data_IF_129071538589
#
_entry.id   IF_129071538589
#
_cell.length_a   1.000
_cell.length_b   1.000
_cell.length_c   1.000
_cell.angle_alpha   90.00
_cell.angle_beta   90.00
_cell.angle_gamma   90.00
#
_symmetry.space_group_name_H-M   'P 1'
#
loop_
_entity.id
_entity.type
_entity.pdbx_description
1 polymer ?
#
# COMPACT_ATOMS: atom_id res chain seq x y z
N UNK A 1 -14.13 15.39 -28.80
CA UNK A 1 -14.27 14.17 -27.55
C UNK A 1 -13.89 14.59 -26.72
N UNK A 2 -14.44 14.07 -25.27
CA UNK A 2 -13.85 14.30 -23.79
C UNK A 2 -13.11 12.75 -23.60
N UNK A 3 -11.35 13.08 -23.87
CA UNK A 3 -11.03 12.05 -23.22
C UNK A 3 -11.59 11.76 -21.91
N UNK A 4 -11.36 10.95 -21.10
CA UNK A 4 -11.26 10.20 -20.11
C UNK A 4 -9.87 10.08 -19.64
N UNK A 5 -9.90 10.64 -18.32
CA UNK A 5 -8.32 10.43 -17.67
C UNK A 5 -8.00 8.87 -17.31
N UNK A 6 -6.57 8.43 -18.05
CA UNK A 6 -6.99 7.13 -17.53
C UNK A 6 -6.16 6.85 -16.34
N UNK A 7 -6.70 5.48 -15.91
CA UNK A 7 -6.98 4.96 -14.67
C UNK A 7 -5.60 3.91 -14.18
N UNK A 8 -5.10 4.54 -13.43
CA UNK A 8 -3.49 3.56 -13.06
C UNK A 8 -4.03 3.06 -11.56
N UNK A 9 -4.45 1.76 -11.49
CA UNK A 9 -4.53 0.86 -10.28
C UNK A 9 -3.29 0.38 -9.32
N UNK A 10 -3.02 1.00 -8.35
CA UNK A 10 -1.72 0.36 -7.33
C UNK A 10 -2.78 -0.30 -6.58
N UNK A 11 -1.66 -1.86 -6.24
CA UNK A 11 -2.90 -2.70 -5.54
C UNK A 11 -1.52 -2.65 -4.69
N UNK A 12 -1.92 -3.18 -2.82
CA UNK A 12 -1.26 -3.48 -1.74
C UNK A 12 -1.07 -5.07 -1.61
N UNK A 13 -0.53 -5.28 -0.85
CA UNK A 13 -0.01 -6.86 -0.58
C UNK A 13 -1.95 -7.55 -0.03
N UNK A 14 -2.94 -6.80 0.66
CA UNK A 14 -3.94 -7.23 1.15
C UNK A 14 -4.37 -7.24 -0.35
N UNK A 15 -4.87 -6.14 -1.17
CA UNK A 15 -5.63 -6.49 -2.29
C UNK A 15 -5.21 -7.42 -3.42
N UNK A 16 -4.07 -8.17 -3.16
CA UNK A 16 -3.50 -9.06 -4.19
C UNK A 16 -3.75 -10.46 -3.18
N UNK A 17 -3.39 -10.52 -1.97
CA UNK A 17 -4.11 -11.83 -1.15
C UNK A 17 -5.22 -12.04 -1.35
N UNK A 18 -6.30 -10.56 -1.62
CA UNK A 18 -7.95 -10.94 -1.34
C UNK A 18 -8.28 -11.41 -2.98
N UNK A 19 -7.38 -11.73 -3.62
CA UNK A 19 -7.55 -12.31 -5.69
C UNK A 19 -7.40 -13.17 -5.53
N UNK A 20 -7.64 -13.77 -6.98
CA UNK A 20 -7.86 -15.19 -7.76
C UNK A 20 -6.88 -14.45 -9.34
N UNK A 21 -6.51 -15.40 -9.76
CA UNK A 21 -6.06 -14.68 -11.44
C UNK A 21 -6.86 -14.57 -12.05
N UNK A 22 -8.68 -14.50 -11.28
CA UNK A 22 -9.56 -14.13 -12.35
C UNK A 22 -9.80 -13.01 -12.30
N UNK A 23 -9.81 -12.70 -10.99
CA UNK A 23 -10.29 -11.14 -10.21
C UNK A 23 -8.77 -10.20 -11.27
N UNK A 24 -7.40 -10.76 -10.49
CA UNK A 24 -6.27 -10.05 -11.37
C UNK A 24 -6.63 -9.46 -12.85
N UNK A 25 -6.97 -10.71 -13.98
CA UNK A 25 -6.96 -10.63 -15.48
C UNK A 25 -8.20 -9.75 -15.22
N UNK A 26 -9.05 -9.25 -14.25
CA UNK A 26 -10.16 -8.82 -14.34
C UNK A 26 -9.79 -7.05 -14.43
N UNK A 27 -9.11 -6.96 -13.06
CA UNK A 27 -8.22 -5.42 -12.99
C UNK A 27 -7.36 -4.33 -13.83
N UNK A 28 -6.72 -6.05 -14.83
CA UNK A 28 -6.29 -5.05 -15.97
C UNK A 28 -7.30 -4.43 -17.42
N UNK A 29 -8.38 -5.04 -17.37
CA UNK A 29 -9.66 -4.50 -18.10
C UNK A 29 -10.23 -2.88 -17.83
N UNK A 30 -10.25 -2.64 -16.14
CA UNK A 30 -10.18 -1.27 -15.82
C UNK A 30 -9.66 -0.46 -15.73
N UNK A 31 -8.05 -0.62 -15.63
CA UNK A 31 -6.89 0.63 -15.62
C UNK A 31 -5.27 0.01 -16.26
N UNK A 32 -4.45 0.48 -15.71
CA UNK A 32 -3.15 0.23 -15.85
C UNK A 32 -2.90 -0.44 -14.73
N UNK A 33 -2.40 -1.50 -14.66
CA UNK A 33 -1.84 -1.98 -13.48
C UNK A 33 -0.65 -1.86 -12.61
N UNK A 34 -0.57 -1.70 -11.33
CA UNK A 34 0.78 -1.14 -11.01
C UNK A 34 1.21 -2.20 -10.21
N UNK A 35 2.05 -2.81 -9.44
CA UNK A 35 2.78 -3.15 -8.07
C UNK A 35 3.79 -2.32 -7.53
N UNK A 36 4.05 -1.45 -6.06
CA UNK A 36 5.15 -1.24 -5.21
C UNK A 36 5.96 -2.24 -5.56
N UNK A 37 7.33 -2.05 -5.37
CA UNK A 37 8.69 -3.06 -5.74
C UNK A 37 8.55 -3.94 -4.32
N UNK A 38 8.30 -2.82 -3.09
CA UNK A 38 8.15 -3.68 -1.83
C UNK A 38 6.99 -4.94 -1.66
N UNK A 39 6.25 -4.20 -2.59
CA UNK A 39 5.03 -5.47 -2.58
C UNK A 39 5.16 -6.71 -2.90
N UNK A 40 6.12 -6.68 -4.27
CA UNK A 40 6.10 -8.08 -5.28
C UNK A 40 7.84 -8.05 -4.03
N UNK A 41 8.78 -8.07 -3.57
CA UNK A 41 9.57 -8.44 -2.43
C UNK A 41 8.68 -8.98 -1.34
N UNK A 42 7.63 -8.55 -0.83
CA UNK A 42 6.95 -9.22 0.38
C UNK A 42 6.00 -10.44 -0.07
N UNK A 43 5.33 -10.35 -1.40
CA UNK A 43 5.12 -11.65 -2.00
C UNK A 43 5.90 -12.69 -2.63
N UNK A 44 7.09 -12.04 -2.55
CA UNK A 44 8.19 -13.17 -3.26
C UNK A 44 8.84 -14.40 -1.82
N UNK A 45 8.71 -13.13 -0.22
CA UNK A 45 8.89 -13.50 0.50
C UNK A 45 7.82 -14.24 1.44
N UNK A 46 6.49 -14.48 0.90
CA UNK A 46 5.09 -14.91 1.98
C UNK A 46 5.10 -16.46 0.71
N UNK A 47 5.39 -16.54 -0.59
CA UNK A 47 5.15 -17.72 -1.61
C UNK A 47 5.87 -19.01 -0.66
N UNK A 48 6.81 -18.98 0.20
CA UNK A 48 7.64 -19.96 0.84
C UNK A 48 7.77 -19.53 2.96
N UNK A 49 7.36 -18.43 2.91
CA UNK A 49 6.80 -18.21 4.71
C UNK A 49 5.99 -17.61 5.52
N UNK A 50 5.08 -17.82 4.59
CA UNK A 50 3.34 -17.19 4.91
C UNK A 50 3.33 -18.15 6.56
N UNK A 51 2.73 -17.78 6.96
CA UNK A 51 1.76 -18.50 8.72
C UNK A 51 0.76 -19.44 8.43
N UNK A 52 0.60 -19.00 7.51
CA UNK A 52 -1.29 -19.56 6.72
C UNK A 52 -0.97 -20.05 5.18
N UNK A 53 -1.44 -21.70 4.85
CA UNK A 53 -0.75 -22.33 3.70
C UNK A 53 -1.78 -21.61 3.04
N UNK A 54 -2.86 -20.76 2.56
CA UNK A 54 -3.60 -20.24 2.22
C UNK A 54 -3.29 -18.75 1.49
N UNK A 55 -2.36 -18.08 2.37
CA UNK A 55 -1.97 -17.62 1.85
C UNK A 55 -0.21 -17.41 1.17
N UNK A 56 -0.12 -18.35 1.68
CA UNK A 56 1.61 -19.09 0.64
C UNK A 56 0.89 -19.52 -0.83
N UNK A 57 -0.13 -20.51 -0.74
CA UNK A 57 -0.75 -20.98 -2.36
C UNK A 57 -1.13 -19.60 -2.87
N UNK A 58 -2.12 -18.39 -2.75
CA UNK A 58 -2.13 -17.21 -3.58
C UNK A 58 -0.92 -16.37 -3.42
N UNK A 59 -0.24 -16.12 -3.29
CA UNK A 59 1.31 -15.09 -3.11
C UNK A 59 1.95 -16.59 -4.30
N UNK A 60 2.37 -17.51 -4.20
CA UNK A 60 2.88 -18.32 -5.16
C UNK A 60 2.15 -18.51 -6.55
N UNK A 61 0.40 -18.22 -6.37
CA UNK A 61 0.16 -18.06 -7.21
C UNK A 61 0.42 -16.62 -8.54
N UNK A 62 0.15 -15.93 -7.17
CA UNK A 62 0.66 -14.42 -7.87
C UNK A 62 2.02 -14.30 -8.49
N UNK A 63 2.91 -14.52 -7.91
CA UNK A 63 4.71 -14.77 -8.37
C UNK A 63 4.08 -15.55 -9.43
N UNK A 64 3.35 -16.52 -10.11
CA UNK A 64 3.42 -17.24 -11.15
C UNK A 64 2.59 -15.92 -12.58
N UNK A 65 1.76 -15.53 -12.38
CA UNK A 65 0.81 -14.71 -12.56
C UNK A 65 1.80 -13.22 -13.35
N UNK A 66 2.11 -13.06 -12.17
CA UNK A 66 2.95 -11.36 -12.13
C UNK A 66 3.70 -10.90 -13.66
N UNK A 67 4.86 -11.84 -14.10
CA UNK A 67 5.45 -12.01 -14.93
C UNK A 67 4.98 -11.99 -16.70
N UNK A 68 3.61 -12.60 -16.72
CA UNK A 68 2.95 -12.53 -17.56
C UNK A 68 1.75 -11.62 -17.78
N UNK A 69 1.64 -10.89 -16.94
CA UNK A 69 0.36 -10.15 -16.76
C UNK A 69 0.26 -9.10 -17.18
N UNK A 70 1.28 -8.35 -17.62
CA UNK A 70 2.12 -7.19 -18.23
C UNK A 70 1.34 -5.73 -17.29
N UNK A 71 1.22 -6.04 -16.18
CA UNK A 71 1.59 -4.89 -15.07
C UNK A 71 2.90 -4.48 -14.59
N UNK A 72 2.95 -3.64 -14.24
CA UNK A 72 4.11 -2.59 -14.00
C UNK A 72 4.60 -2.32 -12.56
N UNK A 73 6.03 -2.80 -12.49
CA UNK A 73 6.85 -2.43 -11.11
C UNK A 73 6.59 -0.91 -10.93
N UNK A 74 6.29 -0.29 -10.13
CA UNK A 74 7.32 0.51 -9.28
C UNK A 74 7.98 1.32 -8.22
N UNK A 75 8.43 1.81 -8.04
CA UNK A 75 9.02 2.01 -7.05
C UNK A 75 9.30 3.65 -6.68
N UNK A 76 8.23 4.71 -7.68
CA UNK A 76 7.98 5.89 -7.58
C UNK A 76 7.67 6.44 -6.50
N UNK A 77 8.32 6.65 -5.15
CA UNK A 77 8.08 6.69 -3.81
C UNK A 77 8.07 8.74 -3.74
N UNK A 78 7.63 9.35 -3.37
CA UNK A 78 7.38 10.39 -3.31
C UNK A 78 6.83 11.07 -1.48
N UNK A 79 8.34 12.19 -0.79
CA UNK A 79 7.33 12.61 0.64
C UNK A 79 6.04 13.17 0.41
N UNK A 80 5.74 12.98 1.41
CA UNK A 80 4.59 14.17 1.84
C UNK A 80 4.54 14.29 3.49
N UNK A 81 4.17 15.66 4.06
CA UNK A 81 4.45 15.71 5.74
C UNK A 81 3.59 14.71 6.31
N UNK A 82 1.89 14.32 6.13
CA UNK A 82 1.61 13.56 6.37
C UNK A 82 1.91 11.51 6.05
N UNK A 83 2.49 11.82 5.35
CA UNK A 83 3.41 9.92 5.49
C UNK A 83 4.59 10.27 6.28
N UNK A 84 4.81 10.78 6.83
CA UNK A 84 6.09 10.87 7.85
C UNK A 84 6.16 9.98 8.96
N UNK A 85 6.76 8.89 9.66
CA UNK A 85 6.35 8.30 10.89
C UNK A 85 6.68 9.18 12.25
N UNK A 86 6.07 9.02 13.04
CA UNK A 86 6.05 9.77 14.55
C UNK A 86 7.52 9.93 15.42
N UNK A 87 7.52 10.97 15.29
CA UNK A 87 9.06 10.85 15.99
C UNK A 87 9.28 10.34 17.31
N UNK A 88 10.70 9.14 16.80
CA UNK A 88 10.96 8.92 18.52
C UNK A 88 11.03 6.73 18.17
N UNK A 89 9.83 6.76 17.00
CA UNK A 89 9.10 5.52 17.07
C UNK A 89 9.68 4.54 16.15
N UNK A 90 9.81 3.59 16.94
CA UNK A 90 10.15 1.84 15.70
C UNK A 90 9.47 1.38 15.19
N UNK A 91 9.24 2.02 13.74
CA UNK A 91 7.98 1.59 13.05
C UNK A 91 8.41 -0.26 12.47
N UNK A 92 7.33 -0.99 13.05
CA UNK A 92 7.17 -2.31 12.25
C UNK A 92 7.35 -2.72 11.00
N UNK A 93 7.72 -4.37 10.68
CA UNK A 93 7.55 -4.22 9.32
C UNK A 93 6.40 -3.61 8.25
N UNK A 94 5.21 -4.09 9.18
CA UNK A 94 4.15 -3.89 8.35
C UNK A 94 3.74 -2.31 8.50
N UNK A 95 4.17 -1.55 9.46
CA UNK A 95 3.92 -0.08 9.43
C UNK A 95 5.01 0.90 8.20
N UNK A 96 6.36 0.12 7.90
CA UNK A 96 6.92 0.62 6.89
C UNK A 96 6.65 0.74 5.73
N UNK A 97 6.18 -0.66 5.07
CA UNK A 97 5.24 -1.81 4.16
C UNK A 97 4.27 -0.62 3.45
N UNK A 98 3.22 -0.14 4.76
CA UNK A 98 1.98 0.67 4.31
C UNK A 98 3.04 1.98 3.62
N UNK A 99 3.59 2.70 4.69
CA UNK A 99 3.96 4.07 4.39
C UNK A 99 5.14 4.09 2.92
N UNK A 100 5.62 3.17 2.43
CA UNK A 100 6.05 3.18 0.91
C UNK A 100 5.26 2.91 -0.12
N UNK A 101 4.13 2.24 0.50
CA UNK A 101 2.97 1.59 -0.30
C UNK A 101 2.34 3.09 -0.37
N UNK A 102 2.60 3.99 0.48
CA UNK A 102 1.42 5.61 0.32
C UNK A 102 2.14 6.62 -0.68
N UNK A 103 3.51 6.18 -0.30
CA UNK A 103 4.76 6.92 -1.38
C UNK A 103 4.43 6.30 -1.95
N UNK A 104 4.52 5.44 -2.96
CA UNK A 104 4.41 5.24 -3.96
C UNK A 104 2.86 5.58 -4.71
N UNK A 105 1.88 5.75 -4.21
CA UNK A 105 0.32 6.04 -4.51
C UNK A 105 0.68 7.83 -4.84
N UNK A 106 1.47 8.29 -4.12
CA UNK A 106 1.46 9.92 -4.02
C UNK A 106 2.46 10.00 -5.17
N UNK A 107 3.62 9.19 -5.10
CA UNK A 107 4.52 9.50 -6.05
C UNK A 107 4.13 9.21 -7.85
N UNK A 108 3.05 7.91 -7.52
CA UNK A 108 2.51 8.34 -9.11
C UNK A 108 1.04 9.59 -9.72
N UNK A 109 0.93 9.58 -8.40
CA UNK A 109 -0.22 10.64 -8.58
C UNK A 109 0.90 11.95 -9.29
N UNK A 110 1.76 12.44 -8.78
CA UNK A 110 3.02 13.24 -8.94
C UNK A 110 3.61 13.33 -10.16
N UNK A 111 3.66 11.91 -10.82
CA UNK A 111 4.10 11.52 -11.94
C UNK A 111 3.29 11.68 -13.34
N UNK A 112 2.16 11.20 -12.92
CA UNK A 112 1.19 11.10 -14.12
C UNK A 112 -0.22 11.98 -13.35
N UNK A 113 -0.34 13.67 -13.71
CA UNK A 113 -1.04 14.25 -13.17
C UNK A 113 -2.41 14.65 -13.83
N UNK A 114 -2.07 13.60 -15.63
CA UNK A 114 -3.43 13.59 -15.96
C UNK A 114 -4.21 12.23 -16.19
N UNK A 115 -3.91 11.59 -15.13
CA UNK A 115 -4.01 10.38 -15.06
C UNK A 115 -4.34 10.18 -13.45
N UNK A 116 -5.89 9.25 -13.51
CA UNK A 116 -6.46 9.62 -11.99
C UNK A 116 -5.86 7.64 -11.00
N UNK A 117 -4.77 7.83 -10.01
CA UNK A 117 -4.34 6.80 -9.30
C UNK A 117 -5.35 5.96 -8.49
N UNK A 118 -5.52 5.11 -8.35
CA UNK A 118 -6.22 4.82 -7.35
C UNK A 118 -5.31 3.71 -6.62
N UNK A 119 -5.36 3.82 -5.34
CA UNK A 119 -4.68 2.92 -4.12
C UNK A 119 -6.06 1.80 -3.63
N UNK A 120 -5.78 0.47 -4.12
CA UNK A 120 -6.48 -0.43 -3.79
C UNK A 120 -5.68 -0.91 -2.35
N UNK A 121 -6.29 -1.32 -0.92
CA UNK A 121 -6.11 -1.75 0.12
C UNK A 121 -7.47 -1.77 0.81
N UNK A 122 -7.34 -3.02 1.77
CA UNK A 122 -8.13 -3.66 2.54
C UNK A 122 -7.56 -2.50 3.99
N UNK A 123 -6.47 -2.10 4.44
CA UNK A 123 -5.96 -1.33 5.45
C UNK A 123 -6.99 0.35 5.73
N UNK A 124 -8.08 0.27 6.09
CA UNK A 124 -8.58 1.28 6.79
C UNK A 124 -7.69 2.83 6.89
N UNK A 125 -6.79 2.44 7.59
CA UNK A 125 -5.51 3.21 8.28
C UNK A 125 -5.23 4.02 7.27
N UNK A 126 -4.54 3.15 5.95
CA UNK A 126 -4.00 3.39 4.88
C UNK A 126 -5.09 4.26 3.98
N UNK A 127 -6.52 4.01 3.71
CA UNK A 127 -7.53 4.57 3.25
C UNK A 127 -7.36 6.07 3.72
N UNK A 128 -7.37 6.22 4.59
CA UNK A 128 -8.11 7.66 5.21
C UNK A 128 -6.56 7.94 5.63
N UNK A 129 -5.21 8.01 5.37
CA UNK A 129 -3.81 8.55 4.94
C UNK A 129 -4.58 9.46 3.68
N UNK A 130 -4.56 8.39 2.70
CA UNK A 130 -4.77 8.80 1.24
C UNK A 130 -5.92 9.85 1.19
N UNK A 131 -7.08 10.03 1.56
CA UNK A 131 -7.59 11.34 1.84
C UNK A 131 -7.17 12.45 2.29
N UNK A 132 -5.88 12.10 3.24
CA UNK A 132 -5.67 13.08 4.01
C UNK A 132 -4.22 13.33 3.33
N UNK A 133 -4.21 13.40 1.92
CA UNK A 133 -3.01 13.87 0.83
C UNK A 133 -3.38 14.89 0.26
N UNK A 134 -5.09 15.11 -0.03
CA UNK A 134 -5.85 16.35 -0.40
C UNK A 134 -5.44 16.23 -2.41
N UNK A 135 -4.79 14.80 -2.34
CA UNK A 135 -4.13 15.17 -3.93
C UNK A 135 -5.72 14.53 -5.43
N UNK A 136 -5.62 15.45 -6.32
CA UNK A 136 -6.57 15.52 -6.49
C UNK A 136 -6.90 14.64 -7.46
N UNK A 137 -6.14 14.48 -8.40
CA UNK A 137 -5.83 13.18 -8.98
C UNK A 137 -5.69 11.35 -8.54
N UNK A 138 -5.28 11.11 -6.85
CA UNK A 138 -5.36 10.36 -6.31
C UNK A 138 -6.92 9.89 -5.13
N UNK A 139 -6.99 8.55 -5.06
CA UNK A 139 -7.79 8.07 -4.58
C UNK A 139 -7.52 6.55 -3.61
N UNK A 140 -8.33 6.29 -2.61
CA UNK A 140 -8.47 5.23 -2.48
C UNK A 140 -9.71 4.48 -2.30
N UNK A 141 -9.45 2.87 -2.45
CA UNK A 141 -10.14 2.00 -2.41
C UNK A 141 -10.34 0.73 -1.67
N UNK A 142 -11.34 0.20 -0.98
CA UNK A 142 -11.67 -1.07 -0.61
C UNK A 142 -11.44 -2.29 -1.48
N UNK A 143 -10.71 -3.75 -1.41
CA UNK A 143 -10.73 -4.64 -2.42
C UNK A 143 -12.41 -5.08 -3.11
N UNK A 144 -13.33 -5.00 -2.01
CA UNK A 144 -14.25 -5.13 -2.32
C UNK A 144 -14.84 -4.39 -3.52
N UNK A 145 -14.59 -3.27 -3.21
CA UNK A 145 -15.29 -2.28 -4.17
C UNK A 145 -14.80 -2.41 -5.69
N UNK A 146 -13.42 -2.50 -5.86
CA UNK A 146 -12.46 -2.97 -7.07
C UNK A 146 -13.17 -4.65 -7.63
N UNK A 147 -13.26 -5.35 -6.80
CA UNK A 147 -14.28 -6.60 -7.35
C UNK A 147 -15.18 -6.54 -7.64
N UNK A 148 -16.17 -5.39 -6.89
CA UNK A 148 -17.75 -5.06 -7.65
C UNK A 148 -17.04 -4.46 -9.17
N UNK A 149 -16.47 -3.53 -8.75
CA UNK A 149 -16.53 -2.98 -10.22
C UNK A 149 -16.48 -3.44 -11.62
N UNK A 150 -15.15 -4.86 -11.04
CA UNK A 150 -14.72 -5.46 -12.19
C UNK A 150 -16.13 -6.54 -12.80
N UNK A 151 -16.70 -6.76 -11.50
CA UNK A 151 -17.83 -7.98 -11.78
C UNK A 151 -19.15 -7.42 -12.78
N UNK A 152 -19.52 -5.81 -12.01
CA UNK A 152 -20.22 -5.65 -12.38
C UNK A 152 -20.34 -4.44 -13.88
N UNK A 153 -19.05 -4.15 -14.39
CA UNK A 153 -18.45 -2.44 -14.53
C UNK A 153 -19.30 -1.43 -14.49
N UNK A 154 -19.53 -1.24 -13.32
CA UNK A 154 -19.98 0.01 -12.62
C UNK A 154 -18.99 0.48 -12.11
N UNK A 155 -18.54 1.87 -12.60
CA UNK A 155 -17.56 2.58 -11.66
C UNK A 155 -17.75 3.12 -10.15
N UNK A 156 -16.63 2.51 -8.76
CA UNK A 156 -17.33 2.89 -7.51
C UNK A 156 -17.22 5.06 -7.15
N UNK A 157 -18.16 5.50 -6.84
CA UNK A 157 -18.77 6.71 -7.12
C UNK A 157 -17.31 7.15 -6.39
N UNK A 158 -16.66 7.14 -5.72
CA UNK A 158 -15.08 8.13 -5.23
C UNK A 158 -14.29 8.13 -6.41
N UNK A 159 -14.11 7.15 -7.07
CA UNK A 159 -13.37 7.46 -8.70
C UNK A 159 -13.98 8.21 -9.86
N UNK A 160 -15.66 8.26 -9.89
CA UNK A 160 -16.38 9.33 -10.87
C UNK A 160 -15.95 10.41 -9.84
N UNK A 161 -15.71 10.95 -8.47
CA UNK A 161 -15.55 12.19 -8.08
C UNK A 161 -14.55 12.88 -8.48
N UNK A 162 -13.48 11.77 -8.39
CA UNK A 162 -12.18 12.04 -8.52
C UNK A 162 -11.99 12.57 -10.18
N UNK A 163 -12.45 11.72 -11.10
CA UNK A 163 -12.30 12.11 -12.70
C UNK A 163 -13.60 13.05 -12.87
N UNK A 164 -14.83 13.59 -11.67
CA UNK A 164 -15.16 14.97 -11.91
C UNK A 164 -13.99 16.33 -11.56
N UNK A 165 -13.49 16.24 -10.28
CA UNK A 165 -12.37 17.02 -10.14
C UNK A 165 -11.30 17.50 -10.75
N UNK A 166 -10.68 16.43 -11.44
CA UNK A 166 -9.84 16.26 -12.33
C UNK A 166 -10.38 17.12 -13.69
N UNK A 167 -11.53 17.55 -14.19
CA UNK A 167 -12.11 18.03 -15.41
C UNK A 167 -12.69 19.12 -14.60
N UNK A 168 -12.50 19.80 -13.72
CA UNK A 168 -13.49 21.16 -13.00
C UNK A 168 -11.84 21.51 -12.27
N UNK A 169 -10.67 21.12 -12.39
CA UNK A 169 -9.59 21.84 -12.24
C UNK A 169 -8.85 22.21 -13.63
N UNK A 170 -8.97 23.66 -13.76
CA UNK A 170 -7.98 24.08 -14.84
C UNK A 170 -6.68 23.68 -14.64
N UNK A 171 -5.87 23.69 -15.35
CA UNK A 171 -4.85 23.39 -15.29
C UNK A 171 -4.05 23.83 -15.18
N UNK A 172 -3.18 24.31 -14.05
CA UNK A 172 -2.17 25.26 -13.53
C UNK A 172 -0.91 24.53 -14.45
N UNK A 173 -0.26 25.70 -15.67
CA UNK A 173 0.84 25.37 -16.18
C UNK A 173 2.05 25.08 -15.40
N UNK A 174 2.30 23.83 -14.95
CA UNK A 174 3.37 23.79 -14.02
C UNK A 174 5.21 24.54 -14.91
N UNK A 175 5.32 25.48 -14.38
CA UNK A 175 6.08 26.46 -14.87
C UNK A 175 7.64 25.59 -14.83
N UNK A 176 8.36 25.62 -16.35
CA UNK A 176 9.58 24.40 -16.79
C UNK A 176 10.75 25.17 -15.89
N UNK A 177 11.26 24.41 -14.91
CA UNK A 177 12.27 24.68 -13.90
C UNK A 177 13.66 24.95 -14.76
N UNK A 178 13.66 25.97 -14.86
CA UNK A 178 14.63 26.77 -16.36
C UNK A 178 16.32 26.16 -16.19
N UNK A 179 17.09 25.15 -15.73
CA UNK A 179 18.26 24.55 -15.91
C UNK A 179 19.07 25.09 -17.04
N UNK A 180 19.12 26.58 -17.04
CA UNK A 180 20.18 26.72 -17.47
C UNK A 180 21.78 26.45 -16.99
N UNK A 181 22.44 25.51 -17.58
CA UNK A 181 23.59 24.90 -17.56
C UNK A 181 24.49 25.41 -19.17
N UNK A 182 25.51 26.24 -19.08
CA UNK A 182 26.16 27.12 -20.62
C UNK A 182 26.97 25.42 -20.93
N UNK A 183 26.91 25.35 -21.90
CA UNK A 183 28.22 24.43 -22.71
C UNK A 183 29.38 24.92 -23.37
N UNK A 184 30.36 24.30 -23.50
CA UNK A 184 31.60 25.00 -24.37
C UNK A 184 32.92 25.61 -23.12
N UNK A 185 33.85 24.40 -22.97
CA UNK A 185 34.92 24.48 -23.60
C UNK A 185 35.72 25.69 -23.65
N UNK A 186 37.52 25.35 -23.42
CA UNK A 186 38.37 24.32 -24.39
C UNK A 186 39.22 24.32 -23.75
N UNK A 187 40.08 23.61 -24.68
CA UNK A 187 41.78 23.20 -24.13
C UNK A 187 42.85 24.09 -23.76
N UNK A 188 44.40 24.28 -23.05
CA UNK A 188 44.97 22.82 -22.94
C UNK A 188 45.26 22.53 -21.80
N UNK A 189 46.61 22.26 -21.20
CA UNK A 189 48.18 22.23 -22.10
C UNK A 189 48.87 21.12 -20.86
N UNK A 190 50.51 20.83 -21.02
CA UNK A 190 51.05 19.89 -20.81
C UNK A 190 52.72 20.66 -20.78
N UNK A 191 54.20 19.89 -19.91
CA UNK A 191 53.95 18.86 -19.66
C UNK A 191 55.04 18.98 -17.79
N UNK A 192 55.08 18.23 -17.37
CA UNK A 192 56.17 17.85 -16.36
C UNK A 192 55.98 16.59 -15.39
N UNK A 193 57.00 15.71 -15.02
CA UNK A 193 57.32 14.78 -14.40
C UNK A 193 57.09 14.20 -13.01
N UNK A 194 57.26 13.27 -12.72
CA UNK A 194 57.45 12.33 -11.78
C UNK A 194 57.14 11.69 -10.63
N UNK A 195 57.67 10.02 -10.52
CA UNK A 195 57.38 8.81 -10.12
C UNK A 195 56.89 8.78 -8.96
N UNK A 196 55.59 7.68 -8.69
CA UNK A 196 55.23 7.29 -7.48
C UNK A 196 54.37 6.33 -8.00
N UNK A 197 54.66 4.73 -7.14
CA UNK A 197 54.07 2.99 -8.05
C UNK A 197 52.54 2.98 -6.12
N UNK A 198 52.13 2.12 -6.32
CA UNK A 198 51.01 2.22 -5.74
C UNK A 198 50.57 1.81 -4.25
N UNK A 199 49.21 2.46 -3.76
CA UNK A 199 48.94 1.90 -2.73
C UNK A 199 47.49 1.36 -2.83
N UNK A 200 46.73 -0.16 -2.97
CA UNK A 200 45.49 -0.21 -2.79
C UNK A 200 44.76 -0.06 -1.60
N UNK A 201 43.42 0.22 -1.71
CA UNK A 201 42.30 -0.06 -0.80
C UNK A 201 41.57 -0.96 -1.14
N UNK A 202 41.32 -2.06 0.22
CA UNK A 202 40.30 -2.90 0.17
C UNK A 202 38.49 -2.69 0.04
N UNK A 203 37.60 -3.28 -0.53
CA UNK A 203 36.48 -3.00 -0.23
C UNK A 203 36.24 -3.36 0.84
N UNK A 204 35.56 -2.78 1.96
CA UNK A 204 35.09 -3.47 3.30
C UNK A 204 33.24 -3.92 2.98
N UNK A 205 33.39 -4.99 2.45
CA UNK A 205 31.67 -5.90 2.63
C UNK A 205 31.83 -5.99 3.65
N UNK A 206 30.60 -5.56 4.58
CA UNK A 206 30.21 -5.78 5.91
C UNK A 206 29.05 -6.68 5.77
N UNK A 207 29.30 -7.69 6.12
CA UNK A 207 28.16 -8.99 6.57
C UNK A 207 27.88 -8.73 7.93
N UNK A 208 26.80 -8.71 8.26
CA UNK A 208 26.65 -9.52 9.88
C UNK A 208 25.49 -9.82 10.02
N UNK A 209 25.83 -10.95 10.71
CA UNK A 209 24.98 -12.03 11.09
C UNK A 209 24.54 -11.64 12.45
N UNK A 210 23.35 -11.91 12.83
CA UNK A 210 23.16 -11.41 14.39
C UNK A 210 21.89 -12.23 14.54
N UNK A 211 21.49 -13.45 15.37
CA UNK A 211 20.52 -14.00 15.92
C UNK A 211 19.67 -13.56 17.34
N UNK A 212 18.83 -13.42 17.28
CA UNK A 212 17.95 -13.05 18.27
C UNK A 212 16.33 -13.66 18.25
N UNK A 213 16.21 -14.82 18.90
CA UNK A 213 15.33 -15.89 19.35
C UNK A 213 14.98 -15.46 20.41
N UNK A 214 13.95 -15.42 20.85
CA UNK A 214 12.68 -15.86 22.25
C UNK A 214 12.33 -14.32 22.36
N UNK A 215 10.77 -15.03 22.88
CA UNK A 215 9.87 -14.27 24.13
C UNK A 215 9.42 -12.91 23.85
N UNK A 216 8.05 -13.02 24.43
CA UNK A 216 7.43 -11.58 24.04
C UNK A 216 5.75 -11.91 24.09
N UNK A 217 5.34 -12.42 24.04
CA UNK A 217 3.88 -13.20 23.93
C UNK A 217 2.85 -13.28 24.84
N UNK A 218 2.41 -12.07 25.90
CA UNK A 218 1.54 -12.11 26.88
C UNK A 218 1.16 -10.53 26.93
N UNK A 219 0.19 -9.73 25.79
CA UNK A 219 -0.55 -8.53 25.94
C UNK A 219 -1.71 -8.73 24.89
N UNK A 220 -2.62 -9.70 24.68
CA UNK A 220 -3.22 -9.51 23.81
C UNK A 220 -4.79 -10.00 24.85
N UNK A 221 -4.98 -10.58 25.33
CA UNK A 221 -5.95 -11.14 25.93
C UNK A 221 -7.08 -10.04 27.15
N UNK A 222 -5.92 -9.17 27.57
CA UNK A 222 -7.06 -8.13 28.46
C UNK A 222 -8.32 -7.26 27.55
N UNK A 223 -7.54 -6.53 26.73
CA UNK A 223 -8.60 -5.77 25.22
C UNK A 223 -9.88 -6.39 25.03
N UNK A 224 -9.31 -7.92 24.90
CA UNK A 224 -10.76 -9.00 24.27
C UNK A 224 -11.80 -8.82 25.37
N UNK A 225 -11.27 -8.80 26.38
CA UNK A 225 -12.19 -9.21 27.86
C UNK A 225 -13.17 -7.61 28.37
N UNK A 226 -12.26 -6.42 27.85
CA UNK A 226 -12.83 -5.45 28.22
C UNK A 226 -13.72 -4.93 27.18
N UNK A 227 -13.55 -5.21 25.31
CA UNK A 227 -14.37 -5.29 24.83
C UNK A 227 -15.71 -6.03 24.56
N UNK A 228 -15.22 -7.30 25.15
CA UNK A 228 -16.26 -8.13 25.74
C UNK A 228 -18.15 -7.13 26.30
N UNK A 229 -17.61 -6.70 27.77
CA UNK A 229 -18.12 -6.45 28.96
C UNK A 229 -18.24 -5.12 28.29
N UNK A 230 -18.01 -4.20 27.19
CA UNK A 230 -18.40 -2.82 27.08
C UNK A 230 -19.40 -2.97 25.86
N UNK A 231 -19.46 -4.09 25.22
CA UNK A 231 -20.34 -4.78 23.87
C UNK A 231 -21.58 -4.87 24.69
N UNK A 232 -21.17 -6.03 25.86
CA UNK A 232 -22.69 -6.73 26.56
C UNK A 232 -23.21 -5.33 27.41
N UNK A 233 -22.74 -4.36 27.87
CA UNK A 233 -23.50 -3.93 28.49
C UNK A 233 -24.08 -2.64 27.86
N UNK A 234 -23.72 -2.16 26.77
CA UNK A 234 -24.36 -0.92 25.77
C UNK A 234 -25.45 -2.41 25.05
N UNK A 235 -25.24 -2.85 24.78
CA UNK A 235 -26.23 -4.24 24.19
C UNK A 235 -27.40 -4.25 25.13
N UNK A 236 -27.15 -4.83 26.37
CA UNK A 236 -27.86 -4.68 27.38
C UNK A 236 -29.35 -3.47 27.96
N UNK A 237 -28.85 -2.49 27.63
CA UNK A 237 -29.55 -0.98 27.56
C UNK A 237 -29.93 -0.92 25.98
N UNK A 238 -29.80 -0.93 25.29
CA UNK A 238 -30.18 -1.43 23.93
C UNK A 238 -30.77 -2.13 23.40
N UNK A 239 -31.38 -3.10 23.80
CA UNK A 239 -32.04 -4.51 23.57
C UNK A 239 -32.11 -5.26 24.15
N UNK A 240 -32.96 -5.05 25.77
CA UNK A 240 -32.81 -5.96 26.70
C UNK A 240 -33.73 -6.74 26.56
N UNK A 241 -34.74 -7.22 25.41
CA UNK A 241 -35.43 -8.48 24.88
C UNK A 241 -33.92 -9.55 24.48
N UNK A 242 -33.68 -9.04 23.09
CA UNK A 242 -32.43 -9.96 22.37
C UNK A 242 -31.85 -11.09 24.03
N UNK A 243 -31.23 -9.43 24.21
CA UNK A 243 -29.79 -10.13 25.45
C UNK A 243 -30.59 -11.19 26.62
N UNK A 244 -32.11 -11.15 26.91
CA UNK A 244 -32.21 -12.18 27.74
C UNK A 244 -32.47 -13.11 26.78
N UNK A 245 -33.27 -13.15 26.30
CA UNK A 245 -33.73 -14.14 24.63
C UNK A 245 -31.96 -14.74 24.91
N UNK A 246 -30.75 -14.66 24.22
CA UNK A 246 -29.17 -15.04 24.55
C UNK A 246 -29.08 -15.58 25.19
N UNK A 247 -29.26 -15.46 26.71
CA UNK A 247 -28.58 -16.24 27.78
C UNK A 247 -29.83 -16.65 28.52
N UNK A 248 -31.00 -16.90 27.78
CA UNK A 248 -31.49 -17.96 28.20
C UNK A 248 -31.51 -19.20 26.85
N UNK A 249 -31.06 -18.91 26.14
CA UNK A 249 -30.44 -20.05 25.52
C UNK A 249 -28.82 -20.49 25.87
N UNK A 250 -27.94 -20.06 26.57
CA UNK A 250 -26.78 -20.56 26.90
C UNK A 250 -27.26 -21.57 27.72
N UNK A 251 -26.64 -22.67 27.76
CA UNK A 251 -26.99 -23.59 28.79
C UNK A 251 -26.05 -23.61 29.93
N UNK A 252 -25.47 -22.73 30.14
CA UNK A 252 -24.92 -22.33 31.35
C UNK A 252 -25.49 -21.68 32.28
N UNK A 253 -26.52 -20.86 32.58
CA UNK A 253 -27.45 -20.36 33.52
C UNK A 253 -28.41 -20.90 33.60
N UNK A 254 -27.96 -22.04 35.15
CA UNK A 254 -28.73 -22.88 35.83
C UNK A 254 -29.64 -22.08 36.20
N UNK A 255 -31.04 -22.91 36.34
CA UNK A 255 -32.07 -22.18 37.16
C UNK A 255 -32.00 -22.56 38.78
N UNK A 256 -32.36 -21.51 39.65
CA UNK A 256 -32.32 -21.87 40.93
C UNK A 256 -33.70 -22.67 41.25
N UNK A 257 -33.57 -23.48 41.75
CA UNK A 257 -34.81 -24.14 42.65
C UNK A 257 -35.05 -23.31 43.95
#
# INVERSE_FOLDING_TARGET
>A
MVLLAPILILLDTTALLSGTTRDWRGFSRLGECYVPEVVLEQLEFMSDHAAEPETEAVAREFNQFYPKSGWKKTNTIAEHPTLKPAPGHTLSKRARLTLEVLGCAYGLALRYPTSLVVLVANDQSMLQKVLALHVTNLCGLPVTALQQWHRTQRRPQVVNHHLQLMRSSPGTPSTPVNTRSLSAAKRTTSPAATVSRPVAYPAQRRRRSGRSLLIGLVSNLISLIVLAITVSAVWSVVSPASFKQFWQQLPIVGKPR
#
